data_IF_347745261622
#
_entry.id   IF_347745261622
#
_cell.length_a   1.000
_cell.length_b   1.000
_cell.length_c   1.000
_cell.angle_alpha   90.00
_cell.angle_beta   90.00
_cell.angle_gamma   90.00
#
_symmetry.space_group_name_H-M   'P 1'
#
loop_
_entity.id
_entity.type
_entity.pdbx_description
1 polymer ?
#
# COMPACT_ATOMS: atom_id res chain seq x y z
N UNK A 1 33.40 -57.78 -40.25
CA UNK A 1 33.67 -56.32 -40.10
C UNK A 1 32.29 -55.65 -39.03
N UNK A 2 32.08 -55.10 -37.93
CA UNK A 2 31.15 -54.59 -37.38
C UNK A 2 30.85 -52.94 -37.63
N UNK A 3 29.66 -53.15 -37.84
CA UNK A 3 29.76 -51.13 -37.82
C UNK A 3 29.39 -51.01 -36.51
N UNK A 4 30.06 -49.96 -36.00
CA UNK A 4 29.29 -49.44 -34.86
C UNK A 4 29.14 -48.15 -35.20
N UNK A 5 27.47 -48.26 -34.80
CA UNK A 5 27.15 -46.82 -35.21
C UNK A 5 27.09 -45.65 -33.69
N UNK A 6 27.78 -45.05 -33.86
CA UNK A 6 27.93 -43.59 -33.38
C UNK A 6 26.94 -42.69 -32.92
N UNK A 7 25.66 -42.59 -32.16
CA UNK A 7 25.05 -41.82 -32.20
C UNK A 7 25.68 -40.85 -30.88
N UNK A 8 25.23 -39.67 -31.46
CA UNK A 8 25.80 -38.56 -30.74
C UNK A 8 24.52 -37.82 -30.10
N UNK A 9 23.85 -38.44 -29.03
CA UNK A 9 23.65 -37.24 -28.32
C UNK A 9 23.95 -35.93 -28.24
N UNK A 10 22.97 -35.04 -28.67
CA UNK A 10 23.35 -33.39 -27.86
C UNK A 10 22.70 -33.38 -27.08
N UNK A 11 23.13 -33.50 -25.75
CA UNK A 11 22.40 -32.95 -24.38
C UNK A 11 22.09 -31.24 -24.63
N UNK A 12 21.10 -30.80 -25.38
CA UNK A 12 20.56 -29.67 -24.96
C UNK A 12 20.23 -29.31 -23.71
N UNK A 13 21.15 -28.92 -23.09
CA UNK A 13 20.94 -28.33 -21.70
C UNK A 13 19.98 -27.02 -21.61
N UNK A 14 18.47 -27.11 -21.38
CA UNK A 14 17.34 -25.96 -21.38
C UNK A 14 17.76 -25.63 -20.08
N UNK A 15 18.25 -24.51 -19.71
CA UNK A 15 18.66 -23.52 -19.06
C UNK A 15 16.48 -23.10 -18.76
N UNK A 16 16.61 -23.90 -17.91
CA UNK A 16 15.08 -23.56 -17.02
C UNK A 16 15.74 -22.31 -16.17
N UNK A 17 15.76 -20.84 -16.28
CA UNK A 17 15.99 -19.79 -15.26
C UNK A 17 15.06 -20.26 -14.54
N UNK A 18 14.86 -20.87 -12.91
CA UNK A 18 14.02 -20.77 -11.82
C UNK A 18 13.09 -19.21 -11.69
N UNK A 19 12.12 -18.97 -12.26
CA UNK A 19 11.15 -17.54 -11.65
C UNK A 19 11.15 -17.71 -10.23
N UNK A 20 11.78 -16.39 -9.59
CA UNK A 20 11.77 -16.03 -8.14
C UNK A 20 10.49 -15.59 -8.17
N UNK A 21 9.93 -15.42 -6.61
CA UNK A 21 9.44 -14.24 -6.15
C UNK A 21 9.22 -12.92 -5.57
N UNK A 22 8.85 -12.19 -6.89
CA UNK A 22 9.67 -10.57 -6.30
C UNK A 22 8.22 -9.70 -5.24
N UNK A 23 8.48 -9.54 -4.09
CA UNK A 23 8.01 -8.54 -3.47
C UNK A 23 8.57 -7.30 -3.26
N UNK A 24 7.76 -6.14 -3.53
CA UNK A 24 7.58 -5.13 -2.43
C UNK A 24 7.11 -5.18 -1.27
N UNK A 25 8.09 -4.50 -0.44
CA UNK A 25 8.10 -4.39 1.24
C UNK A 25 8.31 -2.81 1.75
N UNK A 26 6.95 -2.48 1.74
CA UNK A 26 7.02 -1.36 2.13
C UNK A 26 7.12 -0.97 3.95
N UNK A 27 7.94 -0.64 4.46
CA UNK A 27 7.83 0.16 5.91
C UNK A 27 7.43 1.33 6.08
N UNK A 28 5.74 1.86 6.06
CA UNK A 28 5.40 3.38 5.97
C UNK A 28 5.93 3.23 8.00
N UNK A 29 6.29 4.46 7.84
CA UNK A 29 6.91 5.16 8.92
C UNK A 29 6.77 7.08 9.14
N UNK A 30 6.51 7.50 10.10
CA UNK A 30 6.33 8.59 10.79
C UNK A 30 7.49 8.84 11.17
N UNK A 31 8.34 9.74 10.92
CA UNK A 31 9.80 10.39 11.65
C UNK A 31 10.56 9.10 12.34
N UNK A 32 10.65 8.09 11.71
CA UNK A 32 11.18 7.01 11.53
C UNK A 32 10.77 5.67 12.30
N UNK A 33 9.81 6.04 13.38
CA UNK A 33 8.57 5.30 13.95
C UNK A 33 7.71 4.26 12.99
N UNK A 34 7.60 3.04 13.76
CA UNK A 34 6.37 2.64 12.64
C UNK A 34 4.63 3.69 12.74
N UNK A 35 3.82 3.69 11.46
CA UNK A 35 3.06 4.44 11.28
C UNK A 35 2.11 3.45 11.53
N UNK A 36 0.83 4.25 12.46
CA UNK A 36 -0.04 3.72 13.13
C UNK A 36 -1.92 4.72 12.96
N UNK A 37 -2.34 3.84 12.12
CA UNK A 37 -3.89 4.94 11.91
C UNK A 37 -4.43 5.58 13.13
N UNK A 38 -4.07 4.80 14.37
CA UNK A 38 -4.77 4.96 15.99
C UNK A 38 -3.66 6.16 16.48
N UNK A 39 -2.40 6.82 15.59
CA UNK A 39 -2.05 7.28 16.48
C UNK A 39 -2.04 8.89 16.05
N UNK A 40 -1.63 9.40 16.95
CA UNK A 40 -1.15 11.02 16.99
C UNK A 40 0.18 11.42 16.31
N UNK A 41 0.17 12.18 15.06
CA UNK A 41 1.59 12.85 14.82
C UNK A 41 1.57 14.38 14.92
N UNK A 42 2.73 14.83 14.65
CA UNK A 42 3.09 16.17 14.34
C UNK A 42 3.63 16.45 13.32
N UNK A 43 2.98 17.29 12.35
CA UNK A 43 3.31 17.86 11.47
C UNK A 43 4.92 18.89 11.65
N UNK A 44 5.59 19.90 10.48
CA UNK A 44 6.70 19.99 10.85
C UNK A 44 6.88 21.46 11.37
N UNK A 45 5.20 22.26 11.69
CA UNK A 45 5.12 22.85 12.62
C UNK A 45 4.89 23.25 14.18
N UNK A 46 4.76 21.77 14.20
CA UNK A 46 4.57 20.95 15.87
C UNK A 46 2.85 20.82 16.16
N UNK A 47 1.87 20.98 15.09
CA UNK A 47 0.83 21.12 15.19
C UNK A 47 0.54 19.32 15.32
N UNK A 48 -0.57 18.71 16.33
CA UNK A 48 -0.63 17.71 16.39
C UNK A 48 -1.94 17.13 15.60
N UNK A 49 -1.70 16.12 14.51
CA UNK A 49 -2.62 15.91 13.56
C UNK A 49 -2.72 14.07 13.49
N UNK A 50 -3.70 14.17 13.26
CA UNK A 50 -3.98 12.62 13.27
C UNK A 50 -4.64 12.06 11.52
N UNK A 51 -3.84 11.26 10.83
CA UNK A 51 -4.18 10.61 9.60
C UNK A 51 -4.74 9.44 10.07
N UNK A 52 -5.93 9.55 8.94
CA UNK A 52 -7.33 8.93 8.82
C UNK A 52 -6.91 7.49 7.48
N UNK A 53 -6.33 8.38 6.43
CA UNK A 53 -6.07 7.87 4.94
C UNK A 53 -4.84 8.27 4.35
N UNK A 54 -4.53 6.75 4.18
CA UNK A 54 -2.90 7.02 3.82
C UNK A 54 -2.74 5.86 2.22
N UNK A 55 -3.07 6.37 1.13
CA UNK A 55 -3.21 5.64 -0.35
C UNK A 55 -2.59 6.36 -1.26
N UNK A 56 -1.81 4.92 -1.57
CA UNK A 56 -1.21 5.77 -3.42
C UNK A 56 -0.57 4.75 -3.84
N UNK A 57 -0.42 4.87 -5.43
CA UNK A 57 -0.42 4.00 -6.66
C UNK A 57 1.12 4.13 -6.72
N UNK A 58 1.33 2.98 -7.04
CA UNK A 58 3.28 2.18 -7.82
C UNK A 58 2.46 1.69 -9.22
N UNK A 59 3.20 2.38 -10.14
CA UNK A 59 3.23 1.91 -11.56
C UNK A 59 4.61 1.75 -12.29
N UNK A 60 4.81 1.44 -13.76
CA UNK A 60 6.03 1.59 -14.00
C UNK A 60 6.97 1.07 -13.58
N UNK A 61 6.98 -0.40 -12.85
CA UNK A 61 8.20 -0.85 -12.27
C UNK A 61 9.30 -1.61 -13.20
N UNK A 62 10.48 -1.28 -12.65
CA UNK A 62 11.47 -1.56 -13.80
C UNK A 62 12.66 -2.07 -12.55
N UNK A 63 13.36 -3.51 -12.47
CA UNK A 63 14.31 -3.72 -11.89
C UNK A 63 15.38 -3.59 -12.44
N UNK A 64 16.58 -3.35 -12.09
CA UNK A 64 18.39 -3.77 -12.51
C UNK A 64 18.52 -4.96 -12.06
N UNK A 65 19.04 -5.91 -12.46
CA UNK A 65 20.26 -6.65 -11.87
C UNK A 65 21.39 -6.49 -11.79
N UNK A 66 21.97 -7.36 -11.47
CA UNK A 66 23.69 -7.13 -10.95
C UNK A 66 24.45 -6.77 -12.44
N UNK A 67 24.12 -7.45 -13.28
CA UNK A 67 24.37 -7.66 -14.77
C UNK A 67 24.28 -6.44 -15.61
N UNK A 68 23.46 -5.56 -14.86
CA UNK A 68 23.07 -3.94 -15.49
C UNK A 68 21.98 -4.63 -16.83
N UNK A 69 21.45 -5.51 -16.68
CA UNK A 69 19.84 -5.79 -17.24
C UNK A 69 19.05 -5.39 -16.48
N UNK A 70 18.33 -4.21 -17.30
CA UNK A 70 16.53 -4.00 -17.04
C UNK A 70 15.72 -4.77 -17.28
N UNK A 71 14.90 -4.94 -16.58
CA UNK A 71 13.59 -5.74 -16.47
C UNK A 71 12.40 -5.22 -15.64
N UNK A 72 11.48 -4.71 -16.63
CA UNK A 72 10.31 -3.73 -16.56
C UNK A 72 9.30 -5.02 -16.50
N UNK A 73 8.20 -4.73 -15.27
CA UNK A 73 7.58 -5.70 -14.73
C UNK A 73 6.12 -4.83 -15.59
N UNK A 74 6.23 -5.77 -16.49
CA UNK A 74 4.86 -4.65 -17.30
C UNK A 74 3.49 -4.97 -16.93
N UNK A 75 2.28 -4.37 -16.85
CA UNK A 75 0.73 -4.44 -16.29
C UNK A 75 0.94 -4.59 -14.59
N UNK A 76 2.03 -4.95 -13.92
CA UNK A 76 1.93 -4.34 -12.66
C UNK A 76 1.78 -3.20 -12.19
N UNK A 77 0.50 -3.12 -11.00
CA UNK A 77 0.80 -1.64 -10.31
C UNK A 77 0.75 -2.38 -8.92
N UNK A 78 0.62 -1.15 -7.54
CA UNK A 78 0.57 -1.54 -6.65
C UNK A 78 -0.49 -0.19 -5.80
N UNK A 79 -1.59 -0.81 -5.50
CA UNK A 79 -2.25 0.27 -4.67
C UNK A 79 -1.79 0.10 -3.62
N UNK A 80 -0.90 0.93 -2.48
CA UNK A 80 -0.44 1.00 -1.11
C UNK A 80 -0.97 1.52 -0.46
N UNK A 81 -1.40 0.87 0.91
CA UNK A 81 -2.59 1.62 2.29
C UNK A 81 -1.19 1.53 3.19
N UNK A 82 -1.19 2.54 3.94
CA UNK A 82 -0.20 2.60 5.23
C UNK A 82 -0.25 1.56 6.40
N UNK A 83 -1.57 0.90 6.23
CA UNK A 83 -1.55 -0.76 7.33
C UNK A 83 -0.69 -1.79 6.69
N UNK A 84 -0.74 -1.72 5.29
CA UNK A 84 -0.23 -2.77 4.82
C UNK A 84 1.43 -2.69 3.86
N UNK A 85 2.06 -3.56 4.26
CA UNK A 85 3.13 -3.89 4.06
C UNK A 85 3.97 -4.45 2.99
N UNK A 86 3.40 -5.53 3.00
CA UNK A 86 3.81 -6.86 1.87
C UNK A 86 2.93 -6.81 0.58
N UNK A 87 3.25 -6.32 -0.96
CA UNK A 87 2.85 -6.73 -1.65
C UNK A 87 3.57 -7.50 -3.33
N UNK A 88 2.95 -8.38 -3.40
CA UNK A 88 3.73 -9.21 -4.52
C UNK A 88 3.58 -8.68 -5.63
N UNK A 89 4.83 -8.45 -6.61
CA UNK A 89 5.19 -8.22 -7.95
C UNK A 89 4.45 -9.37 -8.81
N UNK A 90 4.97 -10.68 -8.65
CA UNK A 90 4.76 -11.24 -9.66
C UNK A 90 6.05 -12.33 -9.89
N UNK A 91 6.21 -13.26 -10.47
CA UNK A 91 7.20 -13.95 -10.52
C UNK A 91 8.28 -13.60 -11.56
N UNK A 92 9.58 -13.59 -11.93
CA UNK A 92 10.45 -13.07 -12.72
C UNK A 92 11.56 -13.75 -12.42
N UNK A 93 12.20 -13.90 -13.69
CA UNK A 93 13.54 -14.33 -14.00
C UNK A 93 14.67 -13.90 -13.93
N UNK A 94 14.92 -13.16 -12.48
CA UNK A 94 15.81 -12.82 -12.00
C UNK A 94 16.64 -13.19 -10.89
N UNK A 95 17.98 -13.55 -10.37
CA UNK A 95 18.31 -13.59 -9.16
C UNK A 95 18.85 -13.15 -8.49
N UNK A 96 18.87 -11.51 -8.75
CA UNK A 96 19.79 -10.29 -7.92
C UNK A 96 19.09 -9.29 -8.12
N UNK A 97 18.76 -7.99 -7.72
CA UNK A 97 18.31 -6.46 -7.83
C UNK A 97 19.54 -5.40 -7.32
N UNK A 98 19.75 -4.88 -7.95
CA UNK A 98 20.80 -3.95 -7.89
C UNK A 98 20.00 -2.23 -7.83
N UNK A 99 18.75 -2.28 -8.75
CA UNK A 99 18.01 -0.96 -8.74
C UNK A 99 16.56 -1.56 -8.85
N UNK A 100 16.09 -0.56 -8.10
CA UNK A 100 14.66 -0.23 -7.96
C UNK A 100 13.88 0.60 -8.65
N UNK A 101 13.27 0.76 -9.79
CA UNK A 101 12.81 2.15 -10.29
C UNK A 101 11.07 1.85 -10.28
N UNK A 102 10.60 3.14 -10.07
CA UNK A 102 9.15 3.20 -10.24
C UNK A 102 8.57 4.21 -10.50
N UNK A 103 7.15 4.80 -10.92
CA UNK A 103 6.35 5.59 -10.52
C UNK A 103 5.70 5.89 -9.81
N UNK A 104 5.11 6.98 -8.82
CA UNK A 104 4.75 6.96 -7.72
C UNK A 104 3.42 7.97 -8.68
N UNK A 105 2.19 7.46 -8.90
CA UNK A 105 0.75 7.25 -9.54
C UNK A 105 0.64 6.14 -10.78
N UNK A 106 -0.13 6.64 -11.92
CA UNK A 106 -0.63 5.67 -12.59
C UNK A 106 -0.10 6.39 -14.13
N UNK A 107 0.45 5.28 -14.84
CA UNK A 107 0.85 5.69 -16.13
C UNK A 107 -0.35 6.60 -17.11
N UNK A 108 -0.01 7.22 -17.73
CA UNK A 108 -0.73 8.18 -18.14
C UNK A 108 -1.63 7.25 -19.41
N UNK A 109 -1.71 6.45 -19.80
CA UNK A 109 -2.29 5.71 -21.11
C UNK A 109 -3.36 5.09 -19.63
N UNK A 110 -3.28 4.14 -18.51
CA UNK A 110 -3.95 3.57 -17.83
C UNK A 110 -4.87 4.67 -16.81
N UNK A 111 -4.29 5.65 -16.60
CA UNK A 111 -4.69 7.31 -16.14
C UNK A 111 -5.66 7.82 -16.50
N UNK A 112 -5.89 7.38 -18.24
CA UNK A 112 -6.92 7.72 -18.78
C UNK A 112 -8.18 6.91 -19.23
N UNK A 113 -8.01 5.42 -18.18
CA UNK A 113 -8.38 4.30 -18.98
C UNK A 113 -10.01 4.78 -17.58
N UNK A 114 -10.92 3.41 -18.30
CA UNK A 114 -12.09 3.11 -16.60
C UNK A 114 -11.93 2.07 -16.00
N UNK A 115 -11.70 2.30 -14.68
CA UNK A 115 -11.44 1.40 -13.27
C UNK A 115 -12.55 0.72 -13.78
N UNK A 116 -13.85 0.58 -13.98
CA UNK A 116 -14.82 -0.46 -14.07
C UNK A 116 -14.25 -1.32 -14.89
N UNK A 117 -13.33 -1.81 -15.75
CA UNK A 117 -12.53 -2.76 -16.57
C UNK A 117 -11.96 -3.58 -15.84
N UNK A 118 -11.29 -3.24 -14.80
CA UNK A 118 -10.59 -4.05 -13.89
C UNK A 118 -11.11 -5.06 -13.01
N UNK A 119 -10.78 -6.07 -12.62
CA UNK A 119 -11.75 -6.75 -11.64
C UNK A 119 -11.79 -6.17 -9.83
N UNK A 120 -12.39 -6.30 -9.34
CA UNK A 120 -12.73 -5.55 -7.99
C UNK A 120 -11.55 -6.02 -6.96
N UNK A 121 -10.52 -7.37 -7.20
CA UNK A 121 -9.62 -6.99 -6.70
C UNK A 121 -8.14 -6.87 -6.96
N UNK A 122 -8.12 -6.42 -8.59
CA UNK A 122 -7.39 -5.44 -8.97
C UNK A 122 -6.90 -4.25 -8.60
N UNK A 123 -5.49 -3.79 -8.24
CA UNK A 123 -5.20 -2.46 -7.67
C UNK A 123 -5.86 -1.25 -8.22
N UNK A 124 -6.31 -1.13 -9.79
CA UNK A 124 -6.94 -0.45 -10.57
C UNK A 124 -8.18 -0.45 -10.60
N UNK A 125 -8.60 -1.37 -10.17
CA UNK A 125 -10.22 -1.55 -10.42
C UNK A 125 -11.07 -0.61 -8.84
N UNK A 126 -12.39 -0.93 -8.94
CA UNK A 126 -13.74 0.02 -8.13
C UNK A 126 -12.91 -0.17 -6.73
N UNK A 127 -11.72 0.88 -6.52
CA UNK A 127 -11.85 0.80 -4.54
C UNK A 127 -12.84 1.60 -3.51
N UNK A 128 -13.10 1.09 -2.49
CA UNK A 128 -13.73 1.64 -1.12
C UNK A 128 -12.74 1.84 -0.16
N UNK A 129 -12.41 3.31 -0.01
CA UNK A 129 -12.68 4.81 -0.49
C UNK A 129 -12.36 4.80 -1.79
N UNK A 130 -12.86 5.46 -2.55
CA UNK A 130 -12.83 5.69 -4.47
C UNK A 130 -10.94 6.03 -3.93
N UNK A 131 -10.40 5.44 -5.30
CA UNK A 131 -9.58 6.05 -5.54
C UNK A 131 -9.19 6.77 -6.79
N UNK A 132 -10.44 7.52 -7.45
CA UNK A 132 -10.22 7.45 -8.53
C UNK A 132 -11.78 8.52 -8.96
N UNK A 133 -12.01 9.79 -9.57
CA UNK A 133 -13.16 9.98 -10.45
C UNK A 133 -13.98 9.51 -11.79
N UNK A 134 -13.47 8.16 -11.53
CA UNK A 134 -13.89 7.34 -13.10
C UNK A 134 -13.22 8.53 -14.33
N UNK A 135 -13.47 7.55 -15.47
CA UNK A 135 -13.52 8.32 -16.48
C UNK A 135 -14.00 9.53 -16.72
N UNK A 136 -12.99 11.03 -17.55
CA UNK A 136 -11.78 11.03 -17.76
C UNK A 136 -11.19 11.53 -16.85
N UNK A 137 -11.60 11.69 -15.47
CA UNK A 137 -11.13 12.22 -14.59
C UNK A 137 -9.47 11.77 -13.84
N UNK A 138 -9.55 10.22 -14.42
CA UNK A 138 -8.58 9.64 -13.90
C UNK A 138 -8.54 9.14 -12.15
N UNK A 139 -7.29 8.90 -11.77
CA UNK A 139 -6.86 7.81 -10.63
C UNK A 139 -6.49 9.18 -9.79
N UNK A 140 -6.20 8.94 -8.01
CA UNK A 140 -5.77 9.73 -7.21
C UNK A 140 -4.32 9.14 -6.69
N UNK A 141 -3.20 9.38 -7.39
CA UNK A 141 -2.17 9.16 -7.16
C UNK A 141 -1.24 9.19 -5.88
N UNK A 142 -1.82 9.70 -4.72
CA UNK A 142 -1.59 9.82 -3.33
C UNK A 142 -2.73 10.37 -2.81
N UNK A 143 -3.03 10.11 -1.49
CA UNK A 143 -4.00 10.48 -0.79
C UNK A 143 -3.49 10.37 0.49
N UNK A 144 -3.53 11.70 1.17
CA UNK A 144 -3.27 11.70 2.66
C UNK A 144 -4.38 12.72 3.06
N UNK A 145 -5.32 12.42 3.93
CA UNK A 145 -6.49 12.73 4.60
C UNK A 145 -6.29 12.69 6.31
N UNK A 146 -6.75 13.53 6.60
CA UNK A 146 -6.78 13.47 8.56
C UNK A 146 -7.30 14.83 9.06
N UNK A 147 -7.02 14.91 10.04
CA UNK A 147 -7.60 16.15 11.37
C UNK A 147 -6.13 16.70 11.78
N UNK A 148 -5.98 17.78 11.99
CA UNK A 148 -5.22 18.86 12.28
C UNK A 148 -5.78 19.51 13.73
N UNK A 149 -4.90 19.73 14.52
CA UNK A 149 -5.32 20.41 15.80
C UNK A 149 -4.97 22.19 15.37
N UNK A 150 -6.25 23.09 15.03
CA UNK A 150 -5.86 23.88 14.79
C UNK A 150 -6.05 25.28 16.06
N UNK A 151 -6.15 24.91 16.90
CA UNK A 151 -6.67 25.73 17.99
C UNK A 151 -5.38 25.60 19.52
N UNK A 152 -4.21 24.70 19.18
CA UNK A 152 -3.51 23.87 20.28
C UNK A 152 -3.87 23.47 21.62
N UNK A 153 -5.25 22.57 21.35
CA UNK A 153 -5.38 22.26 22.56
C UNK A 153 -4.57 21.03 22.54
N UNK A 154 -4.06 20.43 21.73
CA UNK A 154 -3.57 18.98 21.48
C UNK A 154 -4.65 18.01 21.00
N UNK A 155 -5.58 18.35 20.39
CA UNK A 155 -6.47 17.42 19.99
C UNK A 155 -7.04 18.23 18.32
N UNK A 156 -6.59 17.02 17.43
CA UNK A 156 -6.77 17.36 15.91
C UNK A 156 -8.38 17.45 15.98
N UNK A 157 -8.64 18.50 15.67
CA UNK A 157 -10.08 19.55 15.38
C UNK A 157 -10.43 19.76 13.94
N UNK A 158 -9.67 20.19 13.22
CA UNK A 158 -10.42 19.94 11.45
C UNK A 158 -9.76 19.27 10.78
N UNK A 159 -10.13 19.17 9.98
CA UNK A 159 -10.25 18.45 8.81
C UNK A 159 -9.22 18.79 7.93
N UNK A 160 -8.27 18.16 7.05
CA UNK A 160 -7.81 18.18 6.02
C UNK A 160 -7.90 16.89 4.70
N UNK A 161 -7.97 17.03 3.49
CA UNK A 161 -7.64 16.18 2.83
C UNK A 161 -7.24 16.18 1.37
N UNK A 162 -5.90 15.68 1.39
CA UNK A 162 -4.90 16.18 -0.14
C UNK A 162 -4.96 14.64 -0.99
N UNK A 163 -5.91 14.60 -2.13
CA UNK A 163 -5.79 13.70 -3.00
C UNK A 163 -5.52 14.07 -4.37
N UNK A 164 -4.11 13.72 -5.01
CA UNK A 164 -3.43 14.57 -6.03
C UNK A 164 -3.89 14.09 -7.25
N UNK A 165 -4.47 14.57 -8.00
CA UNK A 165 -5.33 14.15 -9.25
C UNK A 165 -4.38 14.69 -10.67
N UNK A 166 -4.74 14.09 -11.59
CA UNK A 166 -3.96 14.52 -13.23
C UNK A 166 -2.29 14.30 -13.31
N UNK A 167 -2.48 13.66 -14.80
CA UNK A 167 -0.58 13.32 -14.83
C UNK A 167 0.41 14.24 -14.34
N UNK A 168 0.03 15.37 -14.36
CA UNK A 168 1.71 16.31 -13.59
C UNK A 168 1.61 15.88 -12.29
N UNK A 169 0.61 15.32 -11.15
CA UNK A 169 1.27 14.18 -10.17
C UNK A 169 1.97 13.16 -10.33
N UNK A 170 2.02 12.86 -11.70
CA UNK A 170 3.43 11.52 -11.85
C UNK A 170 4.83 11.93 -11.48
N UNK A 171 5.23 11.13 -10.66
CA UNK A 171 6.72 11.28 -10.02
C UNK A 171 7.88 9.80 -10.29
N UNK A 172 8.38 9.97 -11.07
CA UNK A 172 9.87 9.10 -11.38
C UNK A 172 10.57 9.01 -10.20
N UNK A 173 10.42 8.09 -9.42
CA UNK A 173 11.39 7.12 -8.50
C UNK A 173 12.23 6.37 -9.08
N UNK A 174 13.88 6.92 -9.11
CA UNK A 174 14.56 6.30 -10.34
C UNK A 174 15.91 6.38 -9.35
N UNK A 175 15.89 6.64 -8.10
CA UNK A 175 17.43 6.78 -6.87
C UNK A 175 17.42 5.63 -5.66
N UNK A 176 16.66 4.23 -6.03
CA UNK A 176 17.02 3.24 -5.09
C UNK A 176 17.80 2.59 -5.39
N UNK A 177 18.56 2.12 -4.95
CA UNK A 177 20.01 1.45 -5.47
C UNK A 177 19.94 0.42 -3.92
N UNK A 178 20.17 -0.50 -4.31
CA UNK A 178 20.64 -1.70 -3.36
C UNK A 178 20.81 -3.18 -3.57
N UNK A 179 21.25 -3.89 -2.88
CA UNK A 179 21.61 -5.13 -2.87
C UNK A 179 20.93 -6.32 -2.10
N UNK A 180 19.74 -6.73 -3.64
CA UNK A 180 18.90 -7.81 -3.00
C UNK A 180 19.36 -9.05 -3.81
N UNK A 181 19.18 -10.02 -3.14
CA UNK A 181 19.53 -12.03 -3.45
C UNK A 181 18.64 -12.42 -3.63
N UNK A 182 18.34 -13.56 -4.41
CA UNK A 182 17.38 -15.05 -4.08
C UNK A 182 17.59 -15.62 -2.69
N UNK A 183 16.43 -15.48 -1.76
CA UNK A 183 16.53 -16.25 -0.65
C UNK A 183 15.26 -16.93 -0.62
N UNK A 184 15.87 -18.14 -0.98
CA UNK A 184 14.77 -19.45 -0.52
C UNK A 184 13.47 -19.01 -1.90
N UNK A 185 14.02 -18.52 -2.99
CA UNK A 185 12.64 -18.63 -4.23
C UNK A 185 12.40 -17.02 -4.01
N UNK A 186 12.45 -16.18 -3.35
CA UNK A 186 11.90 -15.15 -2.90
C UNK A 186 12.82 -13.89 -2.83
N UNK A 187 12.88 -12.82 -3.78
CA UNK A 187 13.70 -11.61 -3.44
C UNK A 187 12.50 -10.62 -2.94
N UNK A 188 12.69 -9.70 -1.84
CA UNK A 188 12.19 -8.90 -1.22
C UNK A 188 13.03 -7.47 -1.30
N UNK A 189 12.40 -6.43 -2.17
CA UNK A 189 12.47 -5.13 -2.12
C UNK A 189 11.97 -4.46 -1.14
N UNK A 190 12.99 -4.20 0.16
CA UNK A 190 12.21 -3.45 1.39
C UNK A 190 12.96 -1.94 1.35
N UNK A 191 11.43 -1.19 1.63
CA UNK A 191 11.52 0.54 1.50
C UNK A 191 11.29 0.76 2.77
N UNK A 192 11.91 1.76 3.52
CA UNK A 192 11.02 2.52 4.35
C UNK A 192 10.62 3.77 3.39
N UNK A 193 9.06 4.22 4.00
CA UNK A 193 8.39 5.34 3.43
C UNK A 193 8.02 6.34 4.80
N UNK A 194 8.85 7.27 4.33
CA UNK A 194 8.96 8.65 5.19
C UNK A 194 7.51 9.25 4.94
N UNK A 195 6.50 9.44 5.60
CA UNK A 195 5.10 9.72 5.28
C UNK A 195 5.06 11.42 5.59
N UNK A 196 5.50 11.50 6.60
CA UNK A 196 6.07 13.39 7.50
C UNK A 196 6.70 13.73 6.05
N UNK A 197 7.37 13.31 5.05
CA UNK A 197 8.03 13.82 3.97
C UNK A 197 7.78 14.52 2.55
N UNK A 198 6.33 13.83 2.93
CA UNK A 198 5.03 13.89 1.88
C UNK A 198 4.35 15.36 2.10
N UNK A 199 4.16 15.44 3.52
CA UNK A 199 3.52 16.85 4.07
C UNK A 199 4.44 17.80 3.88
N UNK A 200 5.73 18.08 4.28
CA UNK A 200 6.81 18.88 4.03
C UNK A 200 6.13 20.28 3.19
N UNK A 201 6.57 21.49 3.95
CA UNK A 201 6.26 22.60 3.33
C UNK A 201 4.28 22.86 3.51
N UNK A 202 3.79 21.94 3.26
CA UNK A 202 2.15 22.14 3.58
C UNK A 202 1.04 22.60 4.28
N UNK A 203 1.02 23.97 5.09
CA UNK A 203 -0.15 24.32 5.55
C UNK A 203 -1.46 23.65 5.95
N UNK A 204 -1.27 22.46 6.33
CA UNK A 204 -2.26 21.27 6.90
C UNK A 204 -3.32 22.44 7.65
N UNK A 205 -3.04 23.35 8.34
CA UNK A 205 -4.30 23.91 8.96
C UNK A 205 -5.31 25.02 8.01
N UNK A 206 -4.87 25.06 6.95
CA UNK A 206 -5.27 26.03 5.58
C UNK A 206 -5.80 25.08 4.31
N UNK A 207 -5.13 24.10 3.90
CA UNK A 207 -5.78 23.24 2.97
C UNK A 207 -6.86 22.94 2.66
N UNK A 208 -7.71 23.08 3.35
CA UNK A 208 -8.84 21.98 3.51
C UNK A 208 -9.29 20.94 3.10
N UNK A 209 -10.40 20.87 1.66
CA UNK A 209 -10.27 19.57 1.19
C UNK A 209 -9.94 19.88 0.07
N UNK A 210 -9.09 18.87 -0.61
CA UNK A 210 -8.27 19.31 -2.05
C UNK A 210 -8.09 17.76 -2.75
N UNK A 211 -9.53 18.10 -3.99
CA UNK A 211 -9.12 16.75 -4.65
C UNK A 211 -8.81 17.08 -6.48
N UNK A 212 -7.36 17.80 -6.42
CA UNK A 212 -7.64 18.62 -7.92
C UNK A 212 -6.64 18.23 -7.50
N UNK A 213 -5.50 18.82 -9.21
CA UNK A 213 -4.00 19.34 -9.42
C UNK A 213 -3.14 20.17 -9.17
N UNK A 214 -3.86 21.05 -8.46
CA UNK A 214 -3.66 22.20 -6.99
C UNK A 214 -2.07 22.00 -6.74
N UNK A 215 -2.09 23.32 -5.88
CA UNK A 215 -0.22 23.75 -5.40
C UNK A 215 0.11 22.65 -4.54
N UNK A 216 -0.80 22.34 -3.71
CA UNK A 216 -0.83 21.80 -2.51
C UNK A 216 -0.40 20.45 -2.85
N UNK A 217 -1.59 19.80 -3.48
CA UNK A 217 -1.10 18.00 -4.18
C UNK A 217 -0.17 18.06 -4.71
N UNK A 218 0.40 18.97 -5.82
CA UNK A 218 1.58 19.28 -6.53
C UNK A 218 2.76 19.15 -6.01
N UNK A 219 2.51 19.93 -4.65
CA UNK A 219 4.35 19.99 -3.67
C UNK A 219 4.17 18.57 -2.76
N UNK A 220 2.87 18.08 -2.85
CA UNK A 220 2.71 16.68 -1.88
C UNK A 220 3.72 15.44 -2.88
N UNK A 221 3.35 15.62 -4.13
CA UNK A 221 3.67 14.69 -5.10
C UNK A 221 4.99 14.91 -5.46
N UNK A 222 5.77 16.28 -5.42
CA UNK A 222 7.05 16.32 -5.84
C UNK A 222 7.98 16.28 -4.58
N UNK A 223 7.69 16.15 -3.24
CA UNK A 223 8.26 16.11 -2.38
C UNK A 223 8.29 14.67 -2.15
N UNK A 224 7.98 13.50 -2.99
CA UNK A 224 8.67 12.02 -3.15
C UNK A 224 9.85 12.05 -3.84
N UNK A 225 10.20 12.86 -4.39
CA UNK A 225 11.53 12.83 -5.11
C UNK A 225 12.55 13.88 -4.02
N UNK A 226 12.00 15.49 -3.57
CA UNK A 226 12.72 16.41 -3.13
C UNK A 226 13.31 15.98 -2.05
N UNK A 227 12.04 15.08 -1.16
CA UNK A 227 12.78 14.80 0.09
C UNK A 227 12.90 13.35 0.15
N UNK A 228 13.36 12.89 -0.70
CA UNK A 228 13.64 11.17 -0.95
C UNK A 228 12.25 10.48 0.09
N UNK A 229 11.27 9.92 0.07
CA UNK A 229 10.38 9.60 0.66
C UNK A 229 10.87 8.20 0.95
N UNK A 230 10.79 7.50 -0.46
CA UNK A 230 11.23 6.39 -0.11
C UNK A 230 12.77 6.43 0.00
N UNK A 231 13.21 5.28 0.98
CA UNK A 231 14.77 4.82 1.05
C UNK A 231 14.69 3.03 1.59
N UNK A 232 15.68 3.20 1.02
CA UNK A 232 15.74 1.48 0.77
C UNK A 232 16.24 0.86 1.58
N UNK A 233 16.17 -0.54 2.25
CA UNK A 233 16.25 -1.06 3.51
C UNK A 233 17.20 -2.34 2.69
N UNK A 234 18.62 -2.17 3.26
CA UNK A 234 19.38 -3.87 3.09
C UNK A 234 18.90 -4.74 3.70
N UNK A 235 19.09 -6.06 3.32
CA UNK A 235 18.45 -7.53 3.73
C UNK A 235 18.85 -7.88 5.48
N UNK A 236 20.27 -7.07 5.40
CA UNK A 236 20.57 -7.83 6.72
C UNK A 236 20.06 -7.11 7.99
N UNK A 237 18.97 -6.55 7.97
CA UNK A 237 18.12 -6.12 9.17
C UNK A 237 17.03 -5.75 9.24
N UNK A 238 16.30 -7.27 8.72
CA UNK A 238 14.87 -7.45 8.32
C UNK A 238 14.23 -8.41 9.41
N UNK A 239 14.23 -7.95 10.66
CA UNK A 239 13.69 -8.46 11.95
C UNK A 239 12.21 -7.70 11.93
N UNK A 240 11.42 -8.28 10.74
CA UNK A 240 9.80 -8.31 10.85
C UNK A 240 9.18 -8.64 12.43
N UNK A 241 9.87 -7.82 13.41
CA UNK A 241 8.62 -8.19 14.80
C UNK A 241 7.88 -7.38 14.81
N UNK A 242 7.26 -7.40 14.14
CA UNK A 242 5.58 -6.21 14.06
C UNK A 242 4.86 -6.96 15.32
N UNK A 243 4.71 -6.38 16.39
CA UNK A 243 4.27 -6.82 17.55
C UNK A 243 3.10 -5.26 17.83
N UNK A 244 3.00 -5.44 16.27
CA UNK A 244 2.03 -4.10 16.47
C UNK A 244 0.44 -4.63 16.03
N UNK A 245 -1.21 -4.06 16.42
CA UNK A 245 -1.97 -4.59 16.43
C UNK A 245 -2.68 -3.14 16.11
N UNK A 246 -2.94 -2.73 15.00
CA UNK A 246 -3.83 -1.43 14.61
C UNK A 246 -5.17 -1.45 14.00
N UNK A 247 -5.95 -1.56 14.76
CA UNK A 247 -7.38 -1.60 14.03
C UNK A 247 -8.11 -0.62 13.58
N UNK A 248 -8.54 0.00 12.80
CA UNK A 248 -9.19 1.42 12.87
C UNK A 248 -10.46 1.10 11.38
N UNK A 249 -11.45 2.11 11.78
CA UNK A 249 -12.72 2.02 11.24
C UNK A 249 -13.01 3.67 10.20
N UNK A 250 -13.08 2.92 8.64
CA UNK A 250 -12.86 4.44 7.86
C UNK A 250 -15.01 3.90 7.43
N UNK A 251 -14.98 5.27 7.78
CA UNK A 251 -16.53 5.92 7.67
C UNK A 251 -16.89 6.54 6.25
N UNK A 252 -16.04 6.70 5.53
CA UNK A 252 -16.18 7.25 4.01
C UNK A 252 -17.43 6.57 3.58
N UNK A 253 -18.13 5.58 3.63
CA UNK A 253 -19.55 4.72 3.69
C UNK A 253 -19.30 4.40 4.68
N UNK A 254 -20.71 5.29 5.09
CA UNK A 254 -20.97 4.95 6.39
C UNK A 254 -21.95 3.91 7.04
N UNK A 255 -22.64 3.22 6.15
CA UNK A 255 -23.04 2.26 6.06
C UNK A 255 -22.70 0.83 5.66
N UNK A 256 -21.44 1.02 4.96
CA UNK A 256 -20.67 0.18 4.88
C UNK A 256 -19.03 0.16 5.23
N UNK A 257 -19.12 0.85 6.34
CA UNK A 257 -17.44 1.21 6.74
C UNK A 257 -16.07 -0.04 5.99
N UNK A 258 -15.28 0.54 5.89
CA UNK A 258 -13.99 -0.18 5.56
C UNK A 258 -13.29 -0.04 7.15
N UNK A 259 -12.77 -1.45 7.05
CA UNK A 259 -11.97 -2.23 8.93
C UNK A 259 -10.85 -1.68 7.88
N UNK A 260 -9.62 -1.23 8.50
CA UNK A 260 -8.24 -1.16 8.24
C UNK A 260 -7.28 -2.08 9.22
N UNK A 261 -6.98 -2.63 9.05
CA UNK A 261 -6.03 -3.88 10.25
C UNK A 261 -4.89 -3.93 10.24
N UNK A 262 -3.91 -4.03 10.83
CA UNK A 262 -2.19 -4.56 10.84
C UNK A 262 -2.25 -5.72 12.35
N UNK A 263 -2.26 -6.51 12.22
CA UNK A 263 -2.27 -7.87 13.10
C UNK A 263 -0.80 -8.01 13.46
N UNK A 264 -0.68 -9.01 14.32
CA UNK A 264 0.58 -8.80 14.84
C UNK A 264 1.22 -10.73 14.34
N UNK A 265 2.56 -10.89 14.72
CA UNK A 265 3.31 -11.90 14.10
C UNK A 265 3.10 -12.46 12.74
N UNK A 266 2.51 -11.93 11.55
CA UNK A 266 2.41 -12.51 10.33
C UNK A 266 1.83 -13.64 9.99
N UNK A 267 0.74 -13.87 11.15
CA UNK A 267 -0.05 -14.88 11.11
C UNK A 267 -1.57 -14.96 9.88
N UNK A 268 -2.02 -15.89 9.38
CA UNK A 268 -3.14 -15.83 8.97
C UNK A 268 -4.32 -15.52 9.96
N UNK A 269 -5.46 -14.84 9.21
CA UNK A 269 -6.63 -14.62 10.47
C UNK A 269 -7.35 -14.62 9.46
N UNK A 270 -8.53 -15.17 10.81
CA UNK A 270 -9.95 -14.91 10.06
C UNK A 270 -11.14 -13.70 10.16
N UNK A 271 -12.21 -13.23 9.94
CA UNK A 271 -12.92 -12.34 10.30
C UNK A 271 -13.99 -12.99 10.55
N UNK A 272 -14.83 -12.30 11.73
CA UNK A 272 -16.56 -12.40 12.01
C UNK A 272 -16.67 -10.64 12.34
N UNK A 273 -17.83 -10.41 12.25
CA UNK A 273 -19.18 -9.05 12.63
C UNK A 273 -20.42 -9.57 12.85
N UNK A 274 -20.48 -9.36 14.28
CA UNK A 274 -21.35 -9.17 14.64
C UNK A 274 -21.85 -8.29 15.25
N UNK A 275 -23.50 -8.06 15.55
CA UNK A 275 -24.04 -6.63 15.91
C UNK A 275 -24.47 -6.71 17.60
N UNK A 276 -24.65 -5.35 18.14
CA UNK A 276 -24.69 -5.21 19.69
C UNK A 276 -25.80 -6.39 20.29
N UNK A 277 -26.05 -7.82 19.59
CA UNK A 277 -27.15 -8.45 20.46
C UNK A 277 -25.91 -9.72 20.04
N UNK A 278 -25.04 -9.89 19.50
CA UNK A 278 -24.30 -11.06 19.16
C UNK A 278 -24.47 -12.05 18.16
N UNK A 279 -25.28 -11.51 17.12
CA UNK A 279 -26.05 -12.33 16.04
C UNK A 279 -24.80 -11.57 15.31
N UNK A 280 -24.32 -13.15 14.86
CA UNK A 280 -23.10 -12.83 13.39
C UNK A 280 -24.15 -12.21 11.89
N UNK A 281 -23.23 -11.37 11.21
CA UNK A 281 -23.61 -10.57 10.24
C UNK A 281 -22.71 -11.11 9.05
N UNK A 282 -21.68 -11.24 9.45
CA UNK A 282 -20.54 -11.42 8.08
C UNK A 282 -19.43 -12.66 8.64
N UNK A 283 -19.08 -13.44 7.84
CA UNK A 283 -17.93 -14.37 8.12
C UNK A 283 -17.29 -14.01 7.06
N UNK A 284 -16.07 -14.24 7.14
CA UNK A 284 -14.88 -14.01 6.16
C UNK A 284 -13.72 -15.45 6.59
N UNK A 285 -13.09 -15.63 6.04
CA UNK A 285 -12.19 -16.82 5.97
C UNK A 285 -10.68 -16.45 5.33
N UNK A 286 -9.43 -16.28 5.76
CA UNK A 286 -8.32 -16.08 5.28
C UNK A 286 -7.95 -13.94 4.96
N UNK A 287 -8.48 -13.39 5.79
CA UNK A 287 -8.14 -12.12 5.25
C UNK A 287 -6.66 -11.45 5.98
N UNK A 288 -5.84 -12.42 6.31
CA UNK A 288 -4.52 -12.40 6.39
C UNK A 288 -4.20 -11.76 8.15
N UNK A 289 -2.72 -10.76 7.97
CA UNK A 289 -2.94 -10.42 9.55
C UNK A 289 -2.94 -8.64 8.89
N UNK A 290 -2.50 -8.32 8.05
CA UNK A 290 -2.84 -7.03 7.20
C UNK A 290 -3.81 -6.96 6.32
N UNK A 291 -4.55 -5.36 5.73
CA UNK A 291 -5.66 -5.27 4.78
C UNK A 291 -6.59 -4.24 5.13
N UNK A 292 -7.25 -4.43 4.20
CA UNK A 292 -8.20 -3.31 4.04
C UNK A 292 -9.75 -3.93 3.79
N UNK A 293 -10.57 -4.38 4.77
CA UNK A 293 -11.94 -5.58 4.60
C UNK A 293 -12.64 -4.61 4.00
N UNK A 294 -13.29 -4.60 3.07
CA UNK A 294 -14.34 -3.60 2.61
C UNK A 294 -15.58 -4.31 2.94
N UNK A 295 -16.56 -3.97 3.98
CA UNK A 295 -17.68 -4.42 4.04
C UNK A 295 -18.69 -5.13 3.23
N UNK A 296 -18.67 -5.45 2.30
CA UNK A 296 -19.48 -6.06 1.08
C UNK A 296 -21.52 -5.91 1.26
N UNK A 297 -21.65 -5.16 2.33
CA UNK A 297 -23.13 -5.19 2.73
C UNK A 297 -23.25 -4.06 3.41
N UNK A 298 -24.55 -3.48 3.08
CA UNK A 298 -25.55 -2.31 4.13
C UNK A 298 -25.70 -2.65 5.61
N UNK A 299 -25.43 -2.03 6.66
CA UNK A 299 -25.12 -2.07 7.78
C UNK A 299 -26.06 -1.38 8.18
N UNK A 300 -27.03 -2.44 9.36
CA UNK A 300 -28.11 -0.90 9.86
C UNK A 300 -27.86 -0.01 10.55
N UNK A 301 -28.16 1.05 11.16
CA UNK A 301 -27.92 1.73 12.24
C UNK A 301 -27.64 1.34 13.69
N UNK A 302 -26.68 1.21 14.36
CA UNK A 302 -26.22 0.36 15.45
C UNK A 302 -24.71 0.04 15.56
N UNK A 303 -24.14 -0.38 16.85
CA UNK A 303 -22.93 -0.95 17.46
C UNK A 303 -22.37 -2.32 16.32
N UNK A 304 -21.25 -2.77 16.02
CA UNK A 304 -20.93 -3.69 15.51
C UNK A 304 -19.59 -3.94 16.22
N UNK A 305 -19.10 -5.27 15.94
CA UNK A 305 -17.83 -5.79 16.37
C UNK A 305 -17.29 -7.10 15.61
N UNK A 306 -16.21 -6.52 15.16
CA UNK A 306 -15.17 -7.14 14.10
C UNK A 306 -14.29 -7.88 15.23
N UNK A 307 -14.34 -9.31 14.82
CA UNK A 307 -13.39 -10.08 15.67
C UNK A 307 -12.82 -10.92 14.82
N UNK A 308 -11.41 -10.48 14.53
CA UNK A 308 -10.25 -11.49 14.30
C UNK A 308 -9.78 -12.84 14.96
N UNK A 309 -9.69 -13.80 14.14
CA UNK A 309 -9.36 -14.81 15.03
C UNK A 309 -8.84 -15.85 14.08
N UNK A 310 -7.85 -17.11 14.86
CA UNK A 310 -7.30 -17.61 14.46
C UNK A 310 -6.99 -18.62 15.91
N UNK A 311 -6.32 -20.04 15.62
CA UNK A 311 -6.17 -21.02 16.83
C UNK A 311 -5.52 -20.36 18.13
N UNK A 312 -4.13 -19.77 17.69
CA UNK A 312 -3.80 -18.81 18.84
C UNK A 312 -4.40 -17.42 19.28
N UNK A 313 -5.41 -16.50 18.55
CA UNK A 313 -5.15 -15.23 18.53
C UNK A 313 -6.72 -14.76 18.74
N UNK A 314 -7.17 -13.58 19.30
CA UNK A 314 -8.65 -13.22 19.02
C UNK A 314 -8.34 -11.93 19.17
N UNK A 315 -8.72 -11.09 18.27
CA UNK A 315 -8.99 -9.06 18.12
C UNK A 315 -10.35 -8.77 18.09
N UNK A 316 -10.60 -7.99 19.05
CA UNK A 316 -11.81 -7.18 18.46
C UNK A 316 -11.92 -5.79 18.97
N UNK A 317 -12.40 -5.57 17.21
CA UNK A 317 -12.93 -3.48 17.34
C UNK A 317 -14.08 -3.79 17.10
N UNK A 318 -14.79 -1.99 17.93
CA UNK A 318 -15.62 -2.23 17.87
C UNK A 318 -16.19 -1.04 16.90
N UNK A 319 -17.41 -0.81 16.27
CA UNK A 319 -17.43 0.21 15.33
C UNK A 319 -19.30 0.11 15.17
N UNK A 320 -19.41 1.60 14.60
CA UNK A 320 -20.59 1.97 14.85
C UNK A 320 -21.00 2.52 12.87
N UNK A 321 -22.29 2.24 12.95
CA UNK A 321 -22.80 2.58 11.75
C UNK A 321 -24.06 3.60 11.84
N UNK A 322 -23.59 4.67 11.53
CA UNK A 322 -24.93 5.82 11.67
C UNK A 322 -24.96 6.23 10.13
N UNK A 323 -26.12 5.92 9.39
CA UNK A 323 -26.97 6.31 8.43
C UNK A 323 -27.17 7.90 8.50
#
# INVERSE_FOLDING_TARGET
MKTILIIFIALLSNFCYSQVDVNLILNHQYNGEQFMYSQNYQDENGNVINISRLQYYISSIELTDNSELNIPLSDVYVLANGNVSNYSLGSFDVSSVSKLEFDLGVDYTTNHGNSNNYPSDHPLGPQSPLMDWGWPAGYFFLVIDGTIDDNGDGIPNKQFQLRSLGDIMLQNVDYLNGAYESLNNSINLALNVNIEKWLSGIDLINVGIDHSSSGNNLSMCNNTINNQVFQTINPASTDYFNNVIDITTDYNISYAPTINYKLNNNLDFNLKIFNSIGQLVLKTDNVGFEGNYFIRKELKNGNYFAVFYNDQFNYKHKFTVIR
#
